data_IF_232642105351
#
_entry.id   IF_232642105351
#
_cell.length_a   1.000
_cell.length_b   1.000
_cell.length_c   1.000
_cell.angle_alpha   90.00
_cell.angle_beta   90.00
_cell.angle_gamma   90.00
#
_symmetry.space_group_name_H-M   'P 1'
#
loop_
_entity.id
_entity.type
_entity.pdbx_description
1 polymer ?
#
# COMPACT_ATOMS: atom_id res chain seq x y z
N UNK A 1 18.98 10.22 5.90
CA UNK A 1 17.34 9.83 6.02
C UNK A 1 17.10 8.99 7.15
N UNK A 2 16.33 9.29 7.85
CA UNK A 2 15.96 8.75 9.57
C UNK A 2 14.86 7.45 8.80
N UNK A 3 15.37 6.12 8.96
CA UNK A 3 14.73 4.94 8.84
C UNK A 3 13.66 5.16 9.53
N UNK A 4 13.53 5.51 10.89
CA UNK A 4 12.67 5.56 11.22
C UNK A 4 11.20 5.91 11.29
N UNK A 5 11.75 7.19 10.26
CA UNK A 5 10.65 8.09 9.86
C UNK A 5 9.88 7.32 8.50
N UNK A 6 10.17 6.41 7.63
CA UNK A 6 10.18 5.96 6.48
C UNK A 6 9.30 4.62 7.25
N UNK A 7 9.71 3.77 8.13
CA UNK A 7 8.93 2.82 8.78
C UNK A 7 7.64 2.90 9.75
N UNK A 8 7.77 4.90 9.91
CA UNK A 8 6.51 5.29 10.75
C UNK A 8 5.40 5.99 9.42
N UNK A 9 5.89 6.15 8.12
CA UNK A 9 5.31 6.68 6.95
C UNK A 9 4.34 5.58 6.71
N UNK A 10 5.08 4.40 6.23
CA UNK A 10 4.98 3.20 5.81
C UNK A 10 3.44 2.61 6.46
N UNK A 11 4.01 2.20 8.20
CA UNK A 11 3.00 1.66 8.90
C UNK A 11 1.62 2.86 8.65
N UNK A 12 2.10 3.86 8.59
CA UNK A 12 0.91 4.96 8.36
C UNK A 12 -0.66 5.09 7.03
N UNK A 13 0.26 4.79 6.39
CA UNK A 13 -0.04 4.10 4.83
C UNK A 13 -1.10 2.68 4.91
N UNK A 14 -0.53 1.80 5.44
CA UNK A 14 -0.83 0.48 5.62
C UNK A 14 -1.98 0.71 6.38
N UNK A 15 -2.40 1.68 7.60
CA UNK A 15 -3.24 1.20 8.42
C UNK A 15 -4.49 2.26 7.44
N UNK A 16 -4.32 3.32 6.76
CA UNK A 16 -4.87 3.83 6.21
C UNK A 16 -5.52 2.81 5.25
N UNK A 17 -4.68 2.52 4.49
CA UNK A 17 -4.91 1.54 3.35
C UNK A 17 -6.45 0.31 4.06
N UNK A 18 -5.50 0.15 4.89
CA UNK A 18 -6.71 -0.99 5.69
C UNK A 18 -7.67 -0.63 6.24
N UNK A 19 -7.78 0.91 6.91
CA UNK A 19 -8.83 1.48 7.51
C UNK A 19 -9.86 1.49 6.59
N UNK A 20 -9.85 1.71 5.17
CA UNK A 20 -10.76 2.34 3.76
C UNK A 20 -11.58 1.20 3.28
N UNK A 21 -10.48 -0.18 3.33
CA UNK A 21 -10.68 -1.42 3.41
C UNK A 21 -11.95 -1.85 2.38
N UNK A 22 -12.33 -1.31 1.08
CA UNK A 22 -13.46 -1.69 0.41
C UNK A 22 -13.02 -2.91 -0.45
N UNK A 23 -11.68 -3.55 -0.92
CA UNK A 23 -11.40 -4.43 -1.24
C UNK A 23 -10.60 -5.46 -0.69
N UNK A 24 -10.93 -6.53 -1.50
CA UNK A 24 -9.98 -7.76 -0.97
C UNK A 24 -9.70 -8.96 -1.41
N UNK A 25 -8.33 -9.89 -1.32
CA UNK A 25 -8.19 -10.64 -2.04
C UNK A 25 -7.71 -11.88 -1.21
N UNK A 26 -8.38 -13.15 -1.72
CA UNK A 26 -8.41 -13.84 -0.80
C UNK A 26 -7.56 -15.54 -1.91
N UNK A 27 -6.56 -16.13 -1.25
CA UNK A 27 -5.59 -17.38 -1.35
C UNK A 27 -7.20 -18.11 -1.94
N UNK A 28 -6.60 -19.66 -2.44
CA UNK A 28 -7.79 -20.19 -2.67
C UNK A 28 -8.21 -20.91 -1.27
N UNK A 29 -7.82 -20.78 -0.13
CA UNK A 29 -8.48 -21.62 0.77
C UNK A 29 -9.92 -20.48 1.07
N UNK A 30 -9.89 -19.80 0.38
CA UNK A 30 -10.82 -18.18 0.88
C UNK A 30 -10.69 -17.30 2.56
N UNK A 31 -8.79 -17.73 2.42
CA UNK A 31 -8.31 -16.64 3.46
C UNK A 31 -7.86 -15.02 2.79
N UNK A 32 -8.47 -14.22 3.39
CA UNK A 32 -7.75 -12.56 2.88
C UNK A 32 -6.70 -12.45 3.19
N UNK A 33 -5.88 -12.21 2.53
CA UNK A 33 -4.48 -12.19 2.65
C UNK A 33 -3.93 -10.76 1.93
N UNK A 34 -5.20 -9.91 1.37
CA UNK A 34 -4.64 -8.51 1.13
C UNK A 34 -6.23 -7.52 1.16
N UNK A 35 -5.92 -6.45 1.65
CA UNK A 35 -6.93 -5.41 1.83
C UNK A 35 -6.83 -4.23 1.03
N UNK A 36 -7.37 -3.24 0.54
CA UNK A 36 -6.97 -1.71 0.38
C UNK A 36 -8.73 -1.59 -0.31
N UNK A 37 -8.28 -0.66 -1.25
CA UNK A 37 -8.60 0.52 -1.82
C UNK A 37 -9.20 -0.25 -3.60
N UNK A 38 -10.07 0.22 -3.77
CA UNK A 38 -10.13 0.05 -5.61
C UNK A 38 -10.46 1.59 -6.12
N UNK A 39 -9.51 2.21 -6.73
CA UNK A 39 -9.49 3.46 -7.17
C UNK A 39 -9.90 2.90 -8.55
N UNK A 40 -10.80 4.05 -9.75
CA UNK A 40 -10.77 4.39 -11.16
C UNK A 40 -9.82 3.16 -11.88
N UNK A 41 -9.00 2.97 -11.88
CA UNK A 41 -8.11 2.65 -12.99
C UNK A 41 -6.60 1.48 -11.81
N UNK A 42 -6.79 1.61 -10.78
CA UNK A 42 -6.20 1.15 -10.04
C UNK A 42 -6.69 0.77 -8.66
N UNK A 43 -5.82 -0.41 -7.86
CA UNK A 43 -6.11 -0.73 -6.16
C UNK A 43 -4.71 -0.71 -5.93
N UNK A 44 -4.70 -0.14 -4.53
CA UNK A 44 -3.91 0.00 -3.52
C UNK A 44 -4.07 -0.83 -2.43
N UNK A 45 -3.28 -1.89 -2.04
CA UNK A 45 -3.61 -3.32 -1.40
C UNK A 45 -2.37 -3.50 -0.51
N UNK A 46 -2.70 -3.61 1.35
CA UNK A 46 -2.25 -4.25 1.74
C UNK A 46 -2.14 -5.85 1.82
N UNK A 47 -0.25 -6.19 2.17
CA UNK A 47 -1.00 -8.04 1.91
C UNK A 47 -0.38 -7.85 3.61
N UNK A 48 -1.22 -9.01 4.14
CA UNK A 48 -1.28 -8.91 5.44
C UNK A 48 -0.28 -9.98 5.99
N UNK A 49 0.11 -10.75 4.80
CA UNK A 49 0.78 -11.59 5.39
C UNK A 49 2.37 -11.78 5.19
N UNK A 50 3.04 -10.31 4.29
CA UNK A 50 3.91 -10.22 3.98
C UNK A 50 4.31 -8.74 4.43
N UNK A 51 3.41 -7.46 4.67
CA UNK A 51 3.73 -6.59 5.11
C UNK A 51 3.86 -5.76 4.19
N UNK A 52 3.41 -5.54 2.48
CA UNK A 52 3.83 -5.06 1.68
C UNK A 52 2.85 -4.37 0.76
N UNK A 53 2.44 -2.56 0.80
CA UNK A 53 1.85 -2.06 0.24
C UNK A 53 1.75 -2.55 -1.21
N UNK A 54 0.72 -2.80 -2.02
CA UNK A 54 0.82 -3.21 -3.54
C UNK A 54 -0.03 -2.22 -4.53
N UNK A 55 0.89 -1.48 -5.40
CA UNK A 55 -0.70 -0.80 -6.30
C UNK A 55 -0.60 -1.86 -7.31
N UNK A 56 -1.90 -1.99 -7.92
CA UNK A 56 -1.98 -3.39 -9.62
C UNK A 56 -2.89 -1.98 -9.96
N UNK A 57 -2.67 -2.30 -11.69
CA UNK A 57 -3.24 -2.09 -12.51
C UNK A 57 -5.12 -2.24 -12.49
N UNK A 58 -5.94 -1.63 -13.64
CA UNK A 58 -6.95 -2.31 -13.70
C UNK A 58 -7.26 -4.10 -14.42
N UNK A 59 -6.32 -4.57 -14.77
CA UNK A 59 -6.01 -5.74 -14.71
C UNK A 59 -5.58 -6.79 -14.10
N UNK A 60 -5.72 -6.18 -12.48
CA UNK A 60 -4.70 -6.53 -11.34
C UNK A 60 -3.43 -7.06 -11.58
N UNK A 61 -2.70 -6.62 -12.17
CA UNK A 61 -0.83 -6.70 -12.37
C UNK A 61 -0.25 -5.61 -11.35
N UNK A 62 0.68 -6.17 -10.71
CA UNK A 62 1.24 -5.13 -9.83
C UNK A 62 2.37 -4.51 -10.38
N UNK A 63 2.25 -2.97 -10.33
CA UNK A 63 2.83 -2.01 -11.23
C UNK A 63 4.08 -1.34 -10.18
N UNK A 64 3.76 -1.70 -8.43
CA UNK A 64 4.66 -0.81 -7.59
C UNK A 64 4.43 -2.09 -6.44
N UNK A 65 5.26 -2.16 -5.82
CA UNK A 65 5.52 -2.74 -4.19
C UNK A 65 6.21 -1.92 -3.68
N UNK A 66 5.90 -1.75 -2.13
CA UNK A 66 6.40 -0.83 -1.42
C UNK A 66 6.36 -1.33 0.04
N UNK A 67 7.73 -1.47 0.56
CA UNK A 67 7.89 -2.10 2.33
C UNK A 67 8.39 -1.01 2.92
N UNK A 68 8.39 -1.29 4.24
CA UNK A 68 8.89 -0.16 5.13
C UNK A 68 10.24 0.10 4.94
N UNK A 69 11.06 -0.57 4.13
CA UNK A 69 12.64 -0.06 3.80
C UNK A 69 12.60 0.80 2.51
N UNK A 70 11.04 1.08 1.93
CA UNK A 70 11.20 1.88 0.60
C UNK A 70 11.69 3.11 0.95
N UNK A 71 12.47 3.57 0.76
CA UNK A 71 13.34 5.14 0.64
C UNK A 71 12.52 6.34 0.03
N UNK A 72 11.63 5.51 -1.36
CA UNK A 72 10.98 6.58 -2.00
C UNK A 72 9.76 6.80 -1.33
N UNK A 73 9.22 6.33 -0.39
CA UNK A 73 7.90 6.66 -0.03
C UNK A 73 8.26 8.09 0.14
N UNK A 74 9.24 8.57 1.07
CA UNK A 74 9.45 9.85 1.84
C UNK A 74 9.40 10.92 0.59
N UNK A 75 10.13 10.66 -0.51
CA UNK A 75 10.23 11.53 -2.20
C UNK A 75 8.93 11.40 -2.36
N UNK A 76 8.16 10.48 -2.32
CA UNK A 76 6.78 10.92 -2.80
C UNK A 76 5.85 11.77 -1.70
N UNK A 77 6.08 11.40 -0.31
CA UNK A 77 5.65 12.50 0.32
C UNK A 77 5.85 14.08 0.43
N UNK A 78 7.59 13.96 0.09
CA UNK A 78 8.04 15.71 -0.29
C UNK A 78 7.43 16.08 -1.22
N UNK A 79 6.81 15.33 -2.66
CA UNK A 79 6.76 15.67 -3.71
C UNK A 79 5.25 16.24 -3.75
N UNK A 80 4.52 15.70 -2.88
CA UNK A 80 2.94 15.32 -2.75
C UNK A 80 2.63 16.73 -1.30
N UNK A 81 3.36 17.04 -0.55
CA UNK A 81 3.09 17.82 0.78
C UNK A 81 2.60 19.59 -0.12
N UNK A 82 3.36 19.38 -1.65
CA UNK A 82 3.22 20.98 -1.62
C UNK A 82 1.87 20.62 -3.02
N UNK A 83 0.75 19.27 -2.68
CA UNK A 83 -0.31 19.13 -3.19
C UNK A 83 -1.57 19.53 -2.65
N UNK A 84 -1.22 19.95 -0.73
CA UNK A 84 -2.34 19.89 -0.04
C UNK A 84 -2.73 21.58 0.24
#
# INVERSE_FOLDING_TARGET
MNKFEVKKLFWKLADGIVACGDTVTQNKAGVVVERGIALSDYYVMFGLDDGVIRIYNSEYLPIAAYTEESEELVVLKELFEDLE
#
